data_IF_025997524448
#
_entry.id   IF_025997524448
#
_cell.length_a   1.000
_cell.length_b   1.000
_cell.length_c   1.000
_cell.angle_alpha   90.00
_cell.angle_beta   90.00
_cell.angle_gamma   90.00
#
_symmetry.space_group_name_H-M   'P 1'
#
loop_
_entity.id
_entity.type
_entity.pdbx_description
1 polymer ?
#
# COMPACT_ATOMS: atom_id res chain seq x y z
N UNK A 1 75.62 -21.34 -23.69
CA UNK A 1 75.19 -21.65 -21.93
C UNK A 1 74.85 -20.87 -20.67
N UNK A 2 73.35 -21.08 -20.70
CA UNK A 2 72.77 -20.19 -19.70
C UNK A 2 72.74 -20.72 -18.26
N UNK A 3 73.31 -20.23 -17.39
CA UNK A 3 73.35 -20.59 -15.83
C UNK A 3 72.27 -19.59 -15.19
N UNK A 4 70.96 -20.08 -14.95
CA UNK A 4 69.96 -20.10 -14.32
C UNK A 4 69.95 -20.10 -12.83
N UNK A 5 70.05 -18.62 -11.85
CA UNK A 5 70.13 -18.89 -10.51
C UNK A 5 68.78 -18.76 -10.15
N UNK A 6 68.71 -19.70 -9.17
CA UNK A 6 67.17 -19.64 -8.35
C UNK A 6 67.17 -18.72 -7.31
N UNK A 7 66.50 -17.22 -7.60
CA UNK A 7 66.50 -16.53 -6.07
C UNK A 7 65.27 -17.26 -5.47
N UNK A 8 66.10 -17.81 -4.07
CA UNK A 8 64.88 -18.48 -3.08
C UNK A 8 63.87 -17.25 -2.75
N UNK A 9 63.04 -16.76 -2.40
CA UNK A 9 62.53 -15.94 -1.56
C UNK A 9 62.17 -16.54 -0.79
N UNK A 10 62.53 -15.94 0.87
CA UNK A 10 62.58 -16.24 1.85
C UNK A 10 61.40 -15.07 2.53
N UNK A 11 60.04 -15.61 2.17
CA UNK A 11 58.45 -14.95 2.59
C UNK A 11 59.17 -14.87 4.14
N UNK A 12 59.65 -13.56 4.87
CA UNK A 12 59.51 -12.50 5.74
C UNK A 12 58.27 -12.54 6.01
N UNK A 13 57.63 -13.37 7.41
CA UNK A 13 56.12 -13.06 8.05
C UNK A 13 56.45 -11.48 8.74
N UNK A 14 56.39 -10.67 8.03
CA UNK A 14 55.95 -9.72 8.89
C UNK A 14 55.05 -9.61 10.30
N UNK A 15 55.14 -9.69 11.37
CA UNK A 15 54.69 -9.89 12.69
C UNK A 15 54.18 -8.52 12.80
N UNK A 16 52.92 -8.44 12.86
CA UNK A 16 52.55 -7.13 13.15
C UNK A 16 52.69 -6.89 14.23
N UNK A 17 53.15 -5.75 14.68
CA UNK A 17 53.19 -5.19 15.87
C UNK A 17 51.85 -5.13 17.16
N UNK A 18 52.00 -5.86 18.22
CA UNK A 18 50.56 -5.77 18.78
C UNK A 18 49.40 -4.34 19.14
N UNK A 19 50.33 -3.07 19.04
CA UNK A 19 50.08 -1.96 19.70
C UNK A 19 49.37 -1.73 17.97
N UNK A 20 49.92 -1.79 16.99
CA UNK A 20 49.06 -1.17 15.22
C UNK A 20 47.54 -2.77 15.30
N UNK A 21 47.73 -3.86 15.78
CA UNK A 21 46.73 -4.92 15.78
C UNK A 21 45.51 -4.38 16.78
N UNK A 22 45.74 -3.58 17.91
CA UNK A 22 44.90 -2.98 18.84
C UNK A 22 44.27 -1.69 18.20
N UNK A 23 44.96 -1.05 17.29
CA UNK A 23 44.44 0.36 16.57
C UNK A 23 43.31 -0.31 15.34
N UNK A 24 43.26 -1.44 14.83
CA UNK A 24 43.30 -1.98 13.38
C UNK A 24 41.61 -3.30 13.95
N UNK A 25 41.85 -3.21 15.14
CA UNK A 25 40.60 -3.87 15.81
C UNK A 25 39.83 -2.54 16.68
N UNK A 26 40.25 -1.63 17.22
CA UNK A 26 39.50 -0.38 17.02
C UNK A 26 38.58 -0.02 16.24
N UNK A 27 39.81 0.25 14.70
CA UNK A 27 38.78 0.59 13.43
C UNK A 27 37.94 -0.37 13.28
N UNK A 28 37.78 -1.34 13.74
CA UNK A 28 37.12 -2.54 13.21
C UNK A 28 35.64 -2.83 13.76
N UNK A 29 35.77 -1.95 15.25
CA UNK A 29 34.94 -2.14 15.82
C UNK A 29 34.08 -0.90 15.93
N UNK A 30 34.73 0.34 15.55
CA UNK A 30 34.03 1.55 14.75
C UNK A 30 33.94 1.22 13.68
N UNK A 31 34.00 0.58 12.43
CA UNK A 31 33.44 0.36 11.06
C UNK A 31 32.14 -0.69 11.52
N UNK A 32 32.35 -1.50 12.44
CA UNK A 32 31.07 -2.39 12.88
C UNK A 32 30.10 -1.55 13.36
N UNK A 33 30.09 -0.69 14.51
CA UNK A 33 29.38 -0.21 14.81
C UNK A 33 28.60 0.61 14.06
N UNK A 34 29.40 1.51 12.84
CA UNK A 34 28.90 2.49 12.13
C UNK A 34 27.85 1.59 10.71
N UNK A 35 28.74 0.53 10.48
CA UNK A 35 27.62 -0.66 9.62
C UNK A 35 26.09 -0.66 10.56
N UNK A 36 26.21 -1.00 11.39
CA UNK A 36 25.10 -1.12 12.49
C UNK A 36 24.23 0.24 12.71
N UNK A 37 24.87 1.18 12.80
CA UNK A 37 23.51 2.38 12.43
C UNK A 37 23.28 2.71 11.54
N UNK A 38 23.70 2.18 9.82
CA UNK A 38 23.22 2.32 9.00
C UNK A 38 22.08 1.49 8.77
N UNK A 39 22.78 0.46 9.22
CA UNK A 39 21.32 -0.68 9.17
C UNK A 39 20.32 -0.69 9.94
N UNK A 40 20.64 -0.35 11.04
CA UNK A 40 19.37 0.58 12.06
C UNK A 40 18.30 1.57 11.55
N UNK A 41 19.49 2.45 10.38
CA UNK A 41 18.82 3.86 10.17
C UNK A 41 17.78 3.44 8.72
N UNK A 42 18.25 2.45 7.96
CA UNK A 42 17.33 1.65 6.81
C UNK A 42 16.16 1.09 7.73
N UNK A 43 16.34 0.05 8.71
CA UNK A 43 15.40 -0.36 9.09
C UNK A 43 14.59 0.64 10.50
N UNK A 44 14.70 1.90 10.83
CA UNK A 44 13.63 3.11 11.21
C UNK A 44 12.98 3.66 9.67
N UNK A 45 13.67 3.68 8.67
CA UNK A 45 13.36 4.50 7.80
C UNK A 45 12.38 3.62 7.19
N UNK A 46 11.76 2.36 7.30
CA UNK A 46 11.34 1.17 7.01
C UNK A 46 10.32 1.06 7.34
N UNK A 47 10.16 1.27 8.57
CA UNK A 47 9.61 1.41 9.64
C UNK A 47 8.36 2.91 9.87
N UNK A 48 9.13 3.83 9.56
CA UNK A 48 8.35 5.03 9.37
C UNK A 48 7.46 4.48 8.37
N UNK A 49 8.01 4.42 6.87
CA UNK A 49 7.63 4.51 5.69
C UNK A 49 6.12 3.52 5.69
N UNK A 50 6.46 2.51 6.62
CA UNK A 50 5.32 1.42 6.87
C UNK A 50 4.00 2.14 7.96
N UNK A 51 4.54 3.15 9.07
CA UNK A 51 3.49 3.58 9.34
C UNK A 51 2.69 4.59 9.04
N UNK A 52 3.30 5.34 7.93
CA UNK A 52 2.91 6.23 7.01
C UNK A 52 1.71 5.79 5.68
N UNK A 53 2.13 4.29 5.26
CA UNK A 53 1.43 3.58 4.54
C UNK A 53 0.14 3.28 4.84
N UNK A 54 0.14 2.69 6.51
CA UNK A 54 -0.64 2.64 7.00
C UNK A 54 -1.64 4.00 7.69
N UNK A 55 -1.13 4.72 8.51
CA UNK A 55 -2.25 6.55 8.75
C UNK A 55 -2.77 6.42 7.65
N UNK A 56 -2.19 6.07 6.14
CA UNK A 56 -2.65 6.34 4.58
C UNK A 56 -4.06 5.74 4.76
N UNK A 57 -4.28 4.46 5.10
CA UNK A 57 -5.19 2.87 4.71
C UNK A 57 -5.97 3.24 5.65
N UNK A 58 -6.04 4.17 6.88
CA UNK A 58 -6.64 4.33 7.82
C UNK A 58 -7.66 5.87 7.45
N UNK A 59 -7.25 6.60 6.76
CA UNK A 59 -7.60 7.89 6.02
C UNK A 59 -8.43 7.47 5.09
N UNK A 60 -7.86 6.23 4.37
CA UNK A 60 -9.05 5.54 3.11
C UNK A 60 -10.27 5.05 3.65
N UNK A 61 -9.84 4.13 5.00
CA UNK A 61 -11.19 3.44 5.46
C UNK A 61 -11.79 4.41 6.01
N UNK A 62 -11.77 5.51 6.74
CA UNK A 62 -12.38 6.31 7.41
C UNK A 62 -13.28 7.19 6.60
N UNK A 63 -13.07 7.44 5.48
CA UNK A 63 -13.33 8.24 4.21
C UNK A 63 -14.40 7.86 3.64
N UNK A 64 -14.13 6.23 3.52
CA UNK A 64 -15.12 5.06 2.78
C UNK A 64 -16.20 5.48 3.91
N UNK A 65 -15.46 4.80 5.34
CA UNK A 65 -17.06 4.95 6.14
C UNK A 65 -17.66 5.52 6.54
N UNK A 66 -16.76 7.10 6.12
CA UNK A 66 -17.79 8.49 6.51
C UNK A 66 -18.42 8.43 5.49
N UNK A 67 -18.36 8.04 3.78
CA UNK A 67 -19.18 8.07 2.82
C UNK A 67 -20.06 7.51 2.80
N UNK A 68 -20.33 5.89 3.31
CA UNK A 68 -20.99 4.95 3.63
C UNK A 68 -22.80 5.62 4.68
N UNK A 69 -21.72 6.13 5.69
CA UNK A 69 -22.83 6.35 6.44
C UNK A 69 -23.56 8.09 6.26
N UNK A 70 -23.15 8.56 5.50
CA UNK A 70 -23.47 10.12 4.87
C UNK A 70 -24.37 9.54 3.82
N UNK A 71 -24.47 8.71 2.81
CA UNK A 71 -25.17 7.93 2.17
C UNK A 71 -26.09 7.33 2.60
N UNK A 72 -26.48 6.88 4.16
CA UNK A 72 -27.31 5.92 4.58
C UNK A 72 -27.95 6.88 5.18
N UNK A 73 -27.70 8.08 6.19
CA UNK A 73 -28.09 8.78 7.22
C UNK A 73 -27.92 9.98 6.80
N UNK A 74 -28.07 10.88 5.49
CA UNK A 74 -27.22 12.12 5.26
C UNK A 74 -25.98 12.74 6.07
N UNK A 75 -25.61 13.78 5.39
CA UNK A 75 -25.07 14.71 5.85
C UNK A 75 -24.99 15.20 7.76
N UNK A 76 -26.21 14.86 7.95
CA UNK A 76 -26.26 15.38 9.47
C UNK A 76 -26.22 14.38 10.37
N UNK A 77 -26.16 13.15 9.84
CA UNK A 77 -25.60 11.73 10.55
C UNK A 77 -24.99 11.63 12.00
N UNK A 78 -23.70 12.71 12.12
CA UNK A 78 -23.05 12.63 12.98
C UNK A 78 -23.72 13.75 14.21
N UNK A 79 -24.47 14.79 13.66
CA UNK A 79 -25.18 15.46 14.31
C UNK A 79 -26.64 15.01 15.18
N UNK A 80 -27.09 13.78 14.48
CA UNK A 80 -27.90 13.25 15.18
C UNK A 80 -27.71 12.34 15.46
N UNK A 81 -26.89 11.55 15.46
CA UNK A 81 -25.81 10.16 16.10
C UNK A 81 -25.47 10.83 17.59
N UNK A 82 -24.89 12.58 17.80
CA UNK A 82 -24.80 12.99 19.22
C UNK A 82 -25.38 14.18 19.89
N UNK A 83 -26.09 14.41 18.94
CA UNK A 83 -27.37 15.41 19.46
C UNK A 83 -29.16 15.02 19.23
N UNK A 84 -28.85 14.12 18.14
CA UNK A 84 -30.39 13.96 17.91
C UNK A 84 -30.92 12.52 19.58
N UNK A 85 -29.87 11.67 19.81
CA UNK A 85 -30.00 11.46 21.82
C UNK A 85 -30.28 12.22 22.33
N UNK A 86 -29.46 13.36 22.43
CA UNK A 86 -30.42 14.54 23.62
C UNK A 86 -31.79 15.02 23.50
N UNK A 87 -32.27 14.43 22.09
CA UNK A 87 -33.86 15.14 21.90
C UNK A 87 -34.66 14.20 21.78
N UNK A 88 -33.84 12.83 22.45
CA UNK A 88 -34.79 11.55 22.14
C UNK A 88 -35.91 11.48 23.50
N UNK A 89 -35.18 12.30 24.85
CA UNK A 89 -35.66 11.74 25.64
C UNK A 89 -37.23 12.54 26.24
N UNK A 90 -37.71 12.86 25.38
CA UNK A 90 -38.99 13.92 24.75
C UNK A 90 -39.97 13.00 24.45
N UNK A 91 -39.71 12.18 23.65
CA UNK A 91 -41.03 11.39 22.71
C UNK A 91 -41.27 9.97 22.91
N UNK A 92 -41.16 9.13 24.06
CA UNK A 92 -41.40 8.04 24.23
C UNK A 92 -41.91 8.15 26.30
N UNK A 93 -43.29 8.86 26.38
CA UNK A 93 -44.35 8.63 27.21
C UNK A 93 -45.46 8.57 26.93
N UNK A 94 -46.05 8.05 26.32
CA UNK A 94 -47.48 7.39 25.93
C UNK A 94 -47.22 5.99 24.78
N UNK A 95 -47.84 5.02 25.55
CA UNK A 95 -48.42 3.56 25.14
C UNK A 95 -47.84 2.46 25.67
N UNK A 96 -47.41 2.51 27.08
CA UNK A 96 -47.46 1.30 27.84
C UNK A 96 -48.32 1.06 28.83
N UNK A 97 -48.53 0.11 28.95
CA UNK A 97 -49.37 -0.60 30.45
C UNK A 97 -50.95 -0.68 30.57
N UNK A 98 -51.83 -1.01 30.00
CA UNK A 98 -52.09 -2.45 30.49
C UNK A 98 -52.64 -3.25 32.04
N UNK A 99 -54.20 -3.28 31.29
CA UNK A 99 -54.98 -4.42 32.64
C UNK A 99 -55.89 -4.92 31.61
N UNK A 100 -56.24 -6.23 32.04
CA UNK A 100 -57.05 -7.42 32.20
C UNK A 100 -57.68 -7.47 33.20
N UNK A 101 -59.29 -6.94 32.91
CA UNK A 101 -59.93 -7.68 33.98
C UNK A 101 -61.40 -7.27 33.76
N UNK A 102 -62.07 -8.33 33.54
CA UNK A 102 -63.94 -8.15 33.86
C UNK A 102 -64.93 -7.38 33.58
N UNK A 103 -66.27 -7.75 33.24
CA UNK A 103 -66.98 -7.24 33.05
C UNK A 103 -67.85 -7.43 34.45
N UNK A 104 -68.45 -6.22 34.80
CA UNK A 104 -70.53 -6.60 34.59
C UNK A 104 -71.66 -5.75 34.07
N UNK A 105 -72.74 -6.14 34.03
CA UNK A 105 -74.05 -6.02 33.61
C UNK A 105 -74.34 -4.61 34.02
N UNK A 106 -75.34 -4.17 33.48
CA UNK A 106 -76.83 -3.79 33.53
C UNK A 106 -77.36 -3.04 33.11
N UNK A 107 -78.96 -2.96 32.68
CA UNK A 107 -80.14 -2.43 32.19
C UNK A 107 -79.94 -1.16 31.54
N UNK A 108 -81.18 -0.53 30.66
CA UNK A 108 -82.89 -1.02 30.84
C UNK A 108 -83.28 -0.20 29.46
N UNK A 109 -84.01 -1.57 28.66
CA UNK A 109 -85.46 -1.31 28.28
C UNK A 109 -85.89 0.12 27.14
N UNK A 110 -86.38 -0.08 25.83
CA UNK A 110 -87.71 -0.28 25.29
C UNK A 110 -87.52 0.03 23.63
N UNK A 111 -87.44 -1.39 23.72
CA UNK A 111 -88.80 -1.57 21.90
C UNK A 111 -90.28 -0.93 22.30
N UNK A 112 -91.68 -0.59 20.93
CA UNK A 112 -91.30 -1.64 19.55
C UNK A 112 -91.55 -0.77 18.58
N UNK A 113 -91.81 -1.18 17.67
CA UNK A 113 -92.96 -2.02 16.84
C UNK A 113 -92.92 -1.70 15.39
N UNK A 114 -93.24 -2.75 14.75
CA UNK A 114 -93.49 -2.81 13.12
C UNK A 114 -92.51 -3.71 11.81
N UNK A 115 -93.30 -4.81 11.73
CA UNK A 115 -94.01 -5.64 10.95
C UNK A 115 -93.60 -6.03 9.81
N UNK A 116 -93.68 -7.37 9.33
CA UNK A 116 -93.54 -7.82 8.13
C UNK A 116 -92.00 -8.68 7.54
N UNK A 117 -91.53 -9.79 7.33
CA UNK A 117 -91.52 -10.71 6.14
C UNK A 117 -90.24 -10.32 5.24
N UNK A 118 -89.15 -11.27 5.37
CA UNK A 118 -88.91 -11.98 4.28
C UNK A 118 -87.58 -12.85 5.13
N UNK A 119 -87.99 -14.06 4.96
CA UNK A 119 -87.27 -15.41 5.12
C UNK A 119 -86.21 -15.06 3.71
N UNK A 120 -84.66 -14.82 4.18
CA UNK A 120 -83.96 -15.55 3.05
C UNK A 120 -82.48 -15.29 3.81
N UNK A 121 -82.23 -17.01 4.13
CA UNK A 121 -80.98 -17.09 4.40
C UNK A 121 -79.96 -16.39 4.07
N UNK A 122 -78.56 -16.08 4.46
CA UNK A 122 -78.00 -16.87 5.28
C UNK A 122 -76.83 -15.62 6.51
N UNK A 123 -77.33 -16.17 7.76
CA UNK A 123 -76.46 -15.48 8.14
C UNK A 123 -74.58 -16.18 8.37
N UNK A 124 -73.58 -15.45 8.09
CA UNK A 124 -72.73 -15.97 7.81
C UNK A 124 -72.04 -17.10 9.36
N UNK A 125 -72.19 -17.59 9.56
CA UNK A 125 -71.62 -18.96 10.27
C UNK A 125 -70.88 -18.80 11.03
N UNK A 126 -70.21 -18.74 12.12
CA UNK A 126 -68.71 -17.77 12.59
C UNK A 126 -67.94 -19.39 11.75
N UNK A 127 -68.45 -20.65 11.39
CA UNK A 127 -67.63 -21.85 10.12
C UNK A 127 -67.38 -21.07 8.92
N UNK A 128 -67.83 -20.25 7.97
CA UNK A 128 -67.86 -19.59 6.60
C UNK A 128 -66.72 -18.48 7.28
N UNK A 129 -66.28 -17.54 8.35
CA UNK A 129 -65.52 -16.50 8.66
C UNK A 129 -64.45 -17.46 8.73
N UNK A 130 -64.17 -18.24 9.47
CA UNK A 130 -63.11 -19.21 10.23
C UNK A 130 -62.27 -19.64 8.76
N UNK A 131 -63.43 -20.28 7.87
CA UNK A 131 -62.52 -20.39 6.05
C UNK A 131 -62.28 -19.40 5.61
N UNK A 132 -62.85 -17.99 5.34
CA UNK A 132 -62.11 -17.18 4.69
C UNK A 132 -60.78 -16.87 5.23
N UNK A 133 -60.64 -16.68 6.68
CA UNK A 133 -59.99 -16.79 7.70
C UNK A 133 -58.39 -17.45 7.21
N UNK A 134 -59.12 -18.87 7.03
CA UNK A 134 -57.40 -20.12 7.06
C UNK A 134 -57.27 -19.69 5.07
N UNK A 135 -58.38 -19.49 4.67
CA UNK A 135 -58.02 -19.10 2.98
C UNK A 135 -56.83 -17.59 2.81
N UNK A 136 -57.29 -17.12 3.61
CA UNK A 136 -56.52 -15.37 3.11
C UNK A 136 -54.88 -15.90 4.22
N UNK A 137 -55.22 -16.76 5.37
CA UNK A 137 -53.97 -17.56 5.83
C UNK A 137 -52.98 -18.29 4.37
N UNK A 138 -53.69 -19.10 4.01
CA UNK A 138 -52.85 -20.27 3.02
C UNK A 138 -52.11 -18.97 2.23
N UNK A 139 -52.90 -17.97 1.28
CA UNK A 139 -52.53 -17.45 0.22
C UNK A 139 -51.70 -16.30 0.72
N UNK A 140 -51.39 -15.87 2.34
CA UNK A 140 -50.32 -15.20 2.97
C UNK A 140 -49.05 -15.80 2.86
N UNK A 141 -49.43 -17.53 3.54
CA UNK A 141 -48.13 -18.29 3.12
C UNK A 141 -47.46 -18.65 1.74
N UNK A 142 -48.44 -19.07 0.81
CA UNK A 142 -47.49 -18.96 -0.32
C UNK A 142 -47.25 -17.44 -0.90
N UNK A 143 -47.65 -16.61 -0.79
CA UNK A 143 -46.74 -15.22 -0.74
C UNK A 143 -45.52 -15.12 0.01
N UNK A 144 -45.58 -15.48 1.34
CA UNK A 144 -44.00 -15.52 2.11
C UNK A 144 -43.05 -16.78 1.22
N UNK A 145 -44.02 -18.03 0.76
CA UNK A 145 -42.70 -19.04 0.21
C UNK A 145 -42.31 -18.42 -1.10
N UNK A 146 -43.25 -17.60 -2.06
CA UNK A 146 -42.61 -16.62 -3.01
C UNK A 146 -41.45 -15.70 -2.53
N UNK A 147 -41.74 -15.21 -1.32
CA UNK A 147 -40.69 -13.72 -1.22
C UNK A 147 -39.21 -14.77 -0.51
N UNK A 148 -39.33 -15.47 0.19
CA UNK A 148 -38.16 -16.71 0.45
C UNK A 148 -37.44 -17.16 -0.95
N UNK A 149 -38.35 -17.73 -1.98
CA UNK A 149 -37.55 -17.88 -2.97
C UNK A 149 -36.45 -16.96 -3.64
N UNK A 150 -37.51 -15.62 -3.94
CA UNK A 150 -36.70 -14.64 -4.30
C UNK A 150 -35.28 -14.08 -3.57
N UNK A 151 -35.77 -14.22 -2.54
CA UNK A 151 -34.75 -13.95 -1.38
C UNK A 151 -33.23 -14.42 -1.40
N UNK A 152 -33.35 -15.79 -1.50
CA UNK A 152 -32.21 -16.77 -1.83
C UNK A 152 -31.63 -16.77 -3.28
N UNK A 153 -32.46 -16.04 -4.22
CA UNK A 153 -32.12 -15.72 -5.22
C UNK A 153 -31.21 -14.49 -5.43
N UNK A 154 -31.78 -13.28 -4.39
CA UNK A 154 -30.74 -12.06 -4.73
C UNK A 154 -29.76 -12.59 -3.82
N UNK A 155 -29.64 -13.28 -2.69
CA UNK A 155 -28.32 -13.22 -1.70
C UNK A 155 -27.37 -13.83 -2.50
N UNK A 156 -27.71 -15.13 -3.81
CA UNK A 156 -26.92 -15.26 -4.62
C UNK A 156 -26.25 -14.68 -5.80
N UNK A 157 -27.16 -13.56 -6.17
CA UNK A 157 -26.55 -12.64 -6.83
C UNK A 157 -25.57 -11.99 -6.34
N UNK A 158 -26.32 -11.41 -4.63
CA UNK A 158 -25.42 -10.21 -4.17
C UNK A 158 -23.77 -10.89 -3.92
N UNK A 159 -23.34 -12.16 -3.36
CA UNK A 159 -22.52 -13.34 -3.41
C UNK A 159 -21.37 -13.16 -4.66
N UNK A 160 -22.40 -13.14 -5.68
CA UNK A 160 -21.72 -13.30 -7.09
C UNK A 160 -21.09 -11.96 -7.76
N UNK A 161 -22.00 -10.84 -7.23
CA UNK A 161 -21.54 -9.22 -7.28
C UNK A 161 -20.27 -8.85 -6.84
N UNK A 162 -20.37 -9.33 -5.11
CA UNK A 162 -19.05 -9.43 -4.31
C UNK A 162 -18.13 -9.69 -5.04
N UNK A 163 -18.04 -11.19 -4.94
CA UNK A 163 -16.76 -12.04 -6.08
C UNK A 163 -16.22 -11.10 -7.13
N UNK A 164 -16.88 -10.48 -8.02
CA UNK A 164 -16.67 -9.55 -9.21
C UNK A 164 -15.78 -8.46 -8.61
N UNK A 165 -16.67 -7.73 -7.98
CA UNK A 165 -16.43 -6.62 -7.72
C UNK A 165 -15.03 -7.08 -7.15
N UNK A 166 -14.19 -7.74 -6.08
CA UNK A 166 -12.94 -8.09 -5.72
C UNK A 166 -12.10 -8.71 -6.82
N UNK A 167 -12.89 -9.37 -7.45
CA UNK A 167 -11.90 -9.27 -9.09
C UNK A 167 -11.65 -8.10 -9.41
N UNK A 168 -12.47 -7.28 -9.76
CA UNK A 168 -12.15 -6.15 -10.79
C UNK A 168 -10.97 -5.28 -9.79
N UNK A 169 -11.31 -4.77 -8.44
CA UNK A 169 -10.14 -4.32 -7.74
C UNK A 169 -8.94 -5.38 -7.71
N UNK A 170 -8.54 -6.13 -7.68
CA UNK A 170 -7.43 -6.93 -7.70
C UNK A 170 -6.77 -6.82 -9.30
N UNK A 171 -8.04 -6.80 -10.08
CA UNK A 171 -7.45 -6.71 -11.92
C UNK A 171 -6.93 -4.97 -11.63
N UNK A 172 -7.47 -3.80 -11.39
CA UNK A 172 -6.96 -2.61 -11.52
C UNK A 172 -5.66 -2.72 -10.47
N UNK A 173 -5.48 -3.15 -9.08
CA UNK A 173 -4.09 -3.21 -8.78
C UNK A 173 -3.27 -3.84 -9.48
N UNK A 174 -3.49 -4.98 -10.26
CA UNK A 174 -2.38 -5.61 -10.68
C UNK A 174 -2.16 -4.27 -12.39
N UNK A 175 -3.03 -3.56 -12.92
CA UNK A 175 -2.51 -2.96 -14.06
C UNK A 175 -1.86 -1.61 -13.79
N UNK A 176 -2.62 -1.51 -12.21
CA UNK A 176 -0.86 -0.01 -11.34
C UNK A 176 0.15 -0.58 -11.28
N UNK A 177 0.51 -2.00 -11.15
CA UNK A 177 1.51 -2.52 -11.14
C UNK A 177 2.16 -2.54 -12.11
N UNK A 178 2.15 -3.17 -13.04
CA UNK A 178 2.17 -3.28 -14.63
C UNK A 178 2.24 -2.13 -15.13
N UNK A 179 2.00 -0.68 -14.96
CA UNK A 179 2.13 0.22 -15.29
C UNK A 179 3.65 0.76 -14.46
N UNK A 180 3.50 0.87 -13.13
CA UNK A 180 4.96 0.69 -12.52
C UNK A 180 5.91 -0.17 -12.95
N UNK A 181 5.91 -1.25 -13.34
CA UNK A 181 7.02 -2.17 -13.55
C UNK A 181 7.58 -1.54 -14.88
N UNK A 182 6.69 -1.05 -15.75
CA UNK A 182 7.03 -0.41 -16.95
C UNK A 182 7.46 1.31 -17.08
N UNK A 183 6.90 1.86 -16.35
CA UNK A 183 7.81 2.75 -15.42
C UNK A 183 9.57 2.69 -14.82
N UNK A 184 9.35 1.70 -14.17
CA UNK A 184 10.69 1.35 -14.16
C UNK A 184 11.77 0.27 -14.69
N UNK A 185 11.14 -0.26 -16.06
CA UNK A 185 11.82 -0.33 -16.97
C UNK A 185 12.78 0.64 -17.83
N UNK A 186 11.22 1.22 -18.00
CA UNK A 186 11.67 2.44 -19.05
C UNK A 186 13.48 3.38 -18.38
N UNK A 187 13.05 3.36 -17.09
CA UNK A 187 13.96 3.94 -16.66
C UNK A 187 15.50 4.02 -16.37
N UNK A 188 15.57 2.26 -16.00
CA UNK A 188 16.45 1.61 -16.07
C UNK A 188 17.22 1.49 -17.63
N UNK A 189 16.42 0.98 -18.36
CA UNK A 189 16.84 1.28 -19.86
C UNK A 189 17.45 2.98 -20.19
N UNK A 190 16.90 3.84 -19.99
CA UNK A 190 17.56 5.50 -19.96
C UNK A 190 18.94 5.45 -18.87
N UNK A 191 19.29 5.10 -17.69
CA UNK A 191 19.92 4.66 -16.65
C UNK A 191 21.46 3.89 -17.29
N UNK A 192 20.59 2.79 -18.28
CA UNK A 192 22.09 1.80 -19.09
C UNK A 192 22.48 3.11 -19.81
N UNK A 193 21.32 3.05 -20.74
CA UNK A 193 22.01 3.98 -22.13
C UNK A 193 23.47 5.32 -21.23
N UNK A 194 22.81 5.99 -20.14
CA UNK A 194 23.48 7.07 -19.51
C UNK A 194 25.14 6.74 -18.81
N UNK A 195 25.10 5.71 -18.81
CA UNK A 195 26.04 4.51 -18.28
C UNK A 195 26.91 4.10 -19.11
N UNK A 196 26.23 3.87 -20.49
CA UNK A 196 27.01 3.25 -21.55
C UNK A 196 27.74 4.71 -22.24
N UNK A 197 27.02 6.12 -22.67
CA UNK A 197 27.68 6.92 -22.86
C UNK A 197 28.94 7.73 -21.68
N UNK A 198 28.87 7.33 -20.20
CA UNK A 198 29.73 7.90 -19.01
C UNK A 198 30.75 7.06 -19.49
N UNK A 199 30.79 5.70 -19.95
CA UNK A 199 32.03 5.03 -20.02
C UNK A 199 32.77 5.25 -20.86
N UNK A 200 31.82 5.51 -22.39
CA UNK A 200 32.45 6.12 -23.74
C UNK A 200 33.33 7.28 -23.58
N UNK A 201 32.66 8.22 -23.24
CA UNK A 201 33.66 9.36 -22.41
C UNK A 201 34.59 9.58 -21.66
N UNK A 202 34.48 8.54 -20.66
CA UNK A 202 35.41 8.12 -19.82
C UNK A 202 37.04 7.41 -20.74
N UNK A 203 36.53 6.35 -21.73
CA UNK A 203 37.66 5.81 -22.46
C UNK A 203 38.25 7.14 -23.40
N UNK A 204 37.41 7.82 -23.82
CA UNK A 204 37.83 8.69 -24.81
C UNK A 204 38.92 9.90 -24.44
N UNK A 205 38.68 10.29 -22.76
CA UNK A 205 39.51 10.88 -22.44
C UNK A 205 40.69 10.02 -21.47
N UNK A 206 40.47 9.10 -21.39
CA UNK A 206 41.53 8.24 -20.88
C UNK A 206 42.96 7.66 -22.20
N UNK A 207 42.02 7.77 -23.47
CA UNK A 207 42.94 7.60 -24.72
C UNK A 207 43.26 8.92 -24.84
N UNK A 208 42.85 10.21 -24.62
CA UNK A 208 43.64 11.69 -24.85
C UNK A 208 44.43 11.21 -23.62
N UNK A 209 44.32 11.22 -22.08
CA UNK A 209 45.39 11.20 -20.97
C UNK A 209 46.78 10.73 -21.82
N UNK A 210 46.49 9.21 -22.53
CA UNK A 210 47.18 8.11 -23.23
C UNK A 210 48.46 9.23 -24.02
N UNK A 211 47.53 9.69 -25.28
CA UNK A 211 48.31 10.60 -25.79
C UNK A 211 49.41 11.87 -25.62
N UNK A 212 48.48 12.40 -24.22
CA UNK A 212 49.58 13.73 -23.67
C UNK A 212 50.19 12.54 -23.26
N UNK A 213 50.69 11.97 -22.30
CA UNK A 213 51.59 10.89 -21.71
C UNK A 213 52.60 11.26 -22.49
N UNK A 214 52.23 10.38 -23.74
CA UNK A 214 52.95 9.55 -24.52
C UNK A 214 54.23 10.98 -25.20
N UNK A 215 53.48 12.09 -25.29
CA UNK A 215 53.84 13.51 -26.17
C UNK A 215 54.75 13.96 -24.96
N UNK A 216 54.28 14.20 -23.98
CA UNK A 216 54.76 14.62 -22.82
C UNK A 216 56.33 13.79 -23.01
N UNK A 217 56.25 12.67 -22.96
CA UNK A 217 57.90 11.73 -22.64
C UNK A 217 58.19 11.63 -23.72
N UNK A 218 58.12 11.85 -25.29
CA UNK A 218 58.62 12.59 -25.96
C UNK A 218 59.86 13.36 -25.72
N UNK A 219 58.61 15.14 -25.42
CA UNK A 219 59.15 16.13 -25.23
C UNK A 219 60.11 16.13 -23.91
N UNK A 220 60.80 15.05 -23.22
CA UNK A 220 61.33 14.78 -21.79
C UNK A 220 62.20 14.30 -22.58
N UNK A 221 62.35 13.32 -23.67
CA UNK A 221 63.66 12.95 -24.24
C UNK A 221 64.50 13.68 -25.28
N UNK A 222 63.11 14.73 -26.16
CA UNK A 222 64.46 15.74 -26.73
C UNK A 222 64.92 16.95 -25.78
N UNK A 223 64.50 16.59 -24.79
CA UNK A 223 64.94 17.94 -23.81
C UNK A 223 66.30 17.63 -22.88
N UNK A 224 66.30 16.02 -22.73
CA UNK A 224 67.70 15.14 -22.31
C UNK A 224 68.39 15.27 -23.55
N UNK A 225 67.96 15.17 -24.38
CA UNK A 225 69.27 15.13 -25.77
C UNK A 225 69.62 16.85 -26.53
N UNK A 226 68.72 17.56 -25.72
CA UNK A 226 69.29 18.97 -25.98
C UNK A 226 70.34 19.58 -24.74
N UNK A 227 70.04 19.15 -24.04
CA UNK A 227 70.90 18.96 -22.53
C UNK A 227 72.26 18.57 -22.74
N UNK A 228 72.28 17.54 -23.35
CA UNK A 228 73.52 16.39 -23.60
C UNK A 228 74.11 17.30 -24.68
N UNK A 229 73.84 17.86 -25.75
CA UNK A 229 73.82 18.68 -26.55
C UNK A 229 74.53 20.07 -26.09
N UNK A 230 74.23 20.81 -25.31
CA UNK A 230 74.54 22.03 -25.03
C UNK A 230 75.59 21.86 -24.19
N UNK A 231 75.80 20.72 -23.15
CA UNK A 231 76.70 20.21 -22.28
C UNK A 231 77.99 20.00 -23.13
N UNK A 232 77.58 19.56 -24.47
CA UNK A 232 79.21 19.39 -25.45
C UNK A 232 79.83 20.05 -25.90
N UNK A 233 78.65 21.57 -26.48
CA UNK A 233 78.95 22.60 -27.08
C UNK A 233 79.75 23.66 -25.94
N UNK A 234 79.40 23.46 -24.90
CA UNK A 234 79.98 24.63 -23.72
C UNK A 234 81.61 23.76 -23.76
N UNK A 235 81.18 22.75 -23.16
CA UNK A 235 82.94 21.83 -23.24
C UNK A 235 84.03 22.73 -24.43
N UNK A 236 83.54 21.95 -25.79
CA UNK A 236 84.22 22.51 -26.65
C UNK A 236 84.64 24.27 -26.78
N UNK A 237 83.69 24.77 -26.55
CA UNK A 237 83.90 26.21 -26.33
C UNK A 237 84.98 26.65 -25.17
N UNK A 238 85.02 25.85 -23.90
CA UNK A 238 85.67 26.29 -23.12
C UNK A 238 87.30 25.99 -23.21
N UNK A 239 87.56 24.70 -24.33
CA UNK A 239 88.88 23.99 -24.99
C UNK A 239 89.18 25.14 -25.74
N UNK A 240 88.19 25.95 -26.56
CA UNK A 240 89.30 26.34 -27.76
C UNK A 240 89.76 27.96 -27.40
N UNK A 241 88.59 28.48 -26.17
CA UNK A 241 89.16 29.54 -25.56
C UNK A 241 90.55 29.53 -24.30
N UNK A 242 91.26 28.97 -24.66
CA UNK A 242 92.20 27.97 -23.62
C UNK A 242 93.37 28.11 -25.09
#
# INVERSE_FOLDING_TARGET
SRRKKHYRQKQQSQTIHPRRLAQLSKSQNIERLLKLILVQGETIQHQLKRLHDRDDQIDHLEEQKHRTRVGLLGSNYLLETYLGDACREDEEKENDSGVVTEQPSSENTSTPTGEDTKEDDEDPTIEEDLEAEIHDLQKRIELWEKIVKVNKRLEKEEESVLRLSVAIKRSDELSELRGELDRVKEETERNAKELEHTANSLSETDSALDSRRRYLKKLQLDLEVTDVETERLTRVAEVRGK
#
